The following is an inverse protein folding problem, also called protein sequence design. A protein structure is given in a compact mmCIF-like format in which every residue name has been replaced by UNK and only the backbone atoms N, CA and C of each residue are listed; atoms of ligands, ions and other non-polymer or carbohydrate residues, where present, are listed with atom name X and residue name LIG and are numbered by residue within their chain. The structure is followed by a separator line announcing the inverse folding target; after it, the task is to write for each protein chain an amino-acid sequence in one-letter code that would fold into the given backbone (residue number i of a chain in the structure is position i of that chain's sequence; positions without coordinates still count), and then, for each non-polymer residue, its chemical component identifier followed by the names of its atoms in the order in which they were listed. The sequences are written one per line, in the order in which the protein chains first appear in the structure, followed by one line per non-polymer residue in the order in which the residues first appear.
data_IF_846766022618
#
_entry.id   IF_846766022618
#
_cell.length_a   1.000
_cell.length_b   1.000
_cell.length_c   1.000
_cell.angle_alpha   90.00
_cell.angle_beta   90.00
_cell.angle_gamma   90.00
#
_symmetry.space_group_name_H-M   'P 1'
#
loop_
_entity.id
_entity.type
_entity.pdbx_description
1 polymer ?
#
# COMPACT_ATOMS: atom_id res chain seq x y z
N UNK A 1 3.95 7.80 -13.73
CA UNK A 1 3.24 8.87 -12.77
C UNK A 1 1.71 8.65 -13.67
N UNK A 2 0.82 8.16 -12.90
CA UNK A 2 -0.49 8.27 -13.38
C UNK A 2 -1.45 9.49 -13.20
N UNK A 3 -1.35 9.84 -12.19
CA UNK A 3 -2.49 10.83 -10.98
C UNK A 3 -2.00 11.44 -10.19
N UNK A 4 -2.66 12.03 -9.80
CA UNK A 4 -2.20 13.36 -8.42
C UNK A 4 -3.55 13.38 -7.33
N UNK A 5 -4.09 13.66 -6.06
CA UNK A 5 -4.67 14.59 -5.61
C UNK A 5 -3.72 14.84 -4.73
N UNK A 6 -4.29 16.50 -4.66
CA UNK A 6 -4.99 17.11 -5.27
C UNK A 6 -4.49 16.97 -6.74
N UNK A 7 -4.88 17.55 -8.01
CA UNK A 7 -4.20 17.65 -9.22
C UNK A 7 -3.32 19.08 -9.21
N UNK A 8 -2.50 18.83 -10.00
CA UNK A 8 -1.75 20.21 -10.28
C UNK A 8 -2.54 21.83 -10.43
N UNK A 9 -2.37 22.54 -9.97
CA UNK A 9 -2.74 23.84 -9.76
C UNK A 9 -4.11 24.17 -9.34
N UNK A 10 -4.59 22.75 -8.67
CA UNK A 10 -6.07 23.05 -7.89
C UNK A 10 -6.22 23.84 -7.26
N UNK A 11 -7.14 24.56 -7.05
CA UNK A 11 -7.86 25.65 -5.91
C UNK A 11 -8.64 25.16 -4.99
N UNK A 12 -9.41 25.90 -4.25
CA UNK A 12 -9.95 25.87 -2.59
C UNK A 12 -9.93 24.33 -2.48
N UNK A 13 -8.84 23.69 -2.20
CA UNK A 13 -8.76 22.00 -2.06
C UNK A 13 -8.96 22.24 0.03
N UNK A 14 -9.55 21.32 0.09
CA UNK A 14 -9.78 21.40 1.85
C UNK A 14 -8.84 21.43 2.44
N UNK A 15 -8.68 21.93 3.81
CA UNK A 15 -7.83 21.87 4.59
C UNK A 15 -7.46 20.41 5.14
N UNK A 16 -8.36 19.24 5.18
CA UNK A 16 -8.12 18.43 5.59
C UNK A 16 -7.59 17.03 4.49
N UNK A 17 -7.42 17.61 3.22
CA UNK A 17 -6.90 16.56 2.09
C UNK A 17 -5.82 15.98 2.78
N UNK A 18 -5.61 14.97 1.84
CA UNK A 18 -4.37 13.62 1.88
C UNK A 18 -3.89 13.65 0.59
N UNK A 19 -2.46 14.30 0.30
CA UNK A 19 -2.03 14.05 -1.04
C UNK A 19 -2.05 12.57 -1.04
N UNK A 20 -1.43 12.05 -2.62
CA UNK A 20 -1.91 11.35 -3.12
C UNK A 20 -1.08 11.38 -4.22
N UNK A 21 -0.55 10.00 -5.07
CA UNK A 21 0.53 9.89 -5.89
C UNK A 21 -0.03 8.68 -6.22
N UNK A 22 -0.03 8.24 -7.96
CA UNK A 22 -0.62 6.83 -8.23
C UNK A 22 1.02 6.76 -9.34
N UNK A 23 1.09 5.58 -9.33
CA UNK A 23 2.37 5.54 -10.59
C UNK A 23 1.55 4.37 -11.38
N UNK A 24 2.36 4.12 -12.87
CA UNK A 24 2.49 3.20 -13.88
C UNK A 24 2.79 2.08 -13.40
N UNK A 25 3.52 2.19 -12.27
CA UNK A 25 4.11 0.57 -12.30
C UNK A 25 4.83 0.37 -10.16
N UNK A 26 4.53 -0.50 -10.25
CA UNK A 26 5.08 -0.71 -8.51
C UNK A 26 6.28 0.21 -8.25
N UNK A 27 6.31 0.57 -6.91
CA UNK A 27 7.59 1.49 -6.55
C UNK A 27 8.39 0.43 -5.63
N UNK A 28 9.93 0.05 -5.41
CA UNK A 28 10.56 -0.48 -4.51
C UNK A 28 10.37 -0.17 -3.17
N UNK A 29 9.93 -1.65 -2.55
CA UNK A 29 9.62 -0.43 -0.86
C UNK A 29 11.07 -0.09 -0.30
N UNK A 30 11.82 -0.49 -0.65
CA UNK A 30 12.53 -0.37 0.40
C UNK A 30 13.12 1.11 -0.03
N UNK A 31 13.14 1.90 -0.90
CA UNK A 31 13.22 3.37 -1.55
C UNK A 31 12.02 3.93 -0.54
N UNK A 32 11.21 3.65 -0.13
CA UNK A 32 10.12 4.12 0.65
C UNK A 32 10.26 4.30 2.07
N UNK A 33 11.05 5.55 2.49
CA UNK A 33 10.46 6.40 3.99
C UNK A 33 9.87 7.10 4.12
N UNK A 34 10.33 7.94 5.22
CA UNK A 34 9.61 9.40 5.79
C UNK A 34 9.98 10.16 4.74
N UNK A 35 10.56 10.73 4.07
CA UNK A 35 11.44 11.58 3.15
C UNK A 35 10.76 11.01 1.84
N UNK A 36 10.43 10.33 1.31
CA UNK A 36 9.86 9.29 0.13
C UNK A 36 8.55 10.20 -0.73
N UNK A 37 8.17 11.20 0.10
CA UNK A 37 6.90 11.77 -0.08
C UNK A 37 6.49 13.29 0.79
N UNK A 38 6.96 14.50 0.90
CA UNK A 38 6.58 15.66 1.58
C UNK A 38 5.42 16.37 1.10
N UNK A 39 5.42 17.54 2.30
CA UNK A 39 4.73 18.63 2.18
C UNK A 39 4.92 19.67 2.56
N UNK A 40 4.89 20.93 1.68
CA UNK A 40 5.39 22.05 2.40
C UNK A 40 5.20 23.32 1.72
N UNK A 41 4.86 24.74 2.46
CA UNK A 41 4.30 25.57 1.77
C UNK A 41 5.62 26.94 2.96
N UNK A 42 6.44 26.98 1.65
CA UNK A 42 7.98 27.73 2.07
C UNK A 42 8.35 27.03 3.15
N UNK A 43 8.80 27.44 4.30
CA UNK A 43 9.30 26.87 5.21
C UNK A 43 8.28 26.47 6.18
N UNK A 44 7.13 26.40 6.11
CA UNK A 44 5.90 25.53 6.66
C UNK A 44 6.27 23.80 6.23
N UNK A 45 6.52 23.14 6.84
CA UNK A 45 6.58 21.72 6.87
C UNK A 45 5.29 21.47 7.81
N UNK A 46 4.05 21.18 7.77
CA UNK A 46 3.10 20.07 8.54
C UNK A 46 3.04 19.06 9.07
N UNK A 47 4.18 18.37 8.73
CA UNK A 47 4.96 17.07 8.93
C UNK A 47 3.86 15.88 8.67
N UNK A 48 4.01 15.03 8.89
CA UNK A 48 2.89 13.53 8.75
C UNK A 48 3.42 11.92 8.41
N UNK A 49 2.94 11.29 7.80
CA UNK A 49 3.36 10.27 7.58
C UNK A 49 2.73 9.40 5.78
N UNK A 50 4.38 9.12 5.89
CA UNK A 50 3.83 8.56 4.44
C UNK A 50 3.57 6.74 4.28
N UNK A 51 2.50 6.56 2.92
CA UNK A 51 1.88 5.36 3.17
C UNK A 51 2.53 4.53 1.59
N UNK A 52 2.59 3.45 1.72
CA UNK A 52 2.51 2.70 0.46
C UNK A 52 1.61 2.15 0.49
N UNK A 53 0.87 1.82 -0.93
CA UNK A 53 -0.21 1.07 -1.64
C UNK A 53 0.86 0.14 -2.77
N UNK A 54 1.22 -1.18 -2.31
CA UNK A 54 1.54 -1.80 -3.34
C UNK A 54 0.25 -1.94 -4.46
N UNK A 55 -1.04 -2.58 -3.88
CA UNK A 55 -1.57 -2.87 -4.84
C UNK A 55 -2.72 -1.57 -5.72
N UNK A 56 -2.44 -0.38 -4.52
CA UNK A 56 -3.27 0.78 -5.69
C UNK A 56 -1.89 1.27 -6.35
N UNK A 57 -1.01 0.92 -5.82
CA UNK A 57 0.67 1.39 -6.72
C UNK A 57 0.49 3.18 -6.60
N UNK A 58 0.42 3.46 -4.65
CA UNK A 58 0.88 4.94 -4.49
C UNK A 58 0.76 5.29 -3.52
N UNK A 59 1.39 6.68 -3.62
CA UNK A 59 1.89 6.98 -2.45
C UNK A 59 0.90 7.97 -2.16
N UNK A 60 0.83 8.06 -0.21
CA UNK A 60 -0.29 9.05 0.12
C UNK A 60 0.37 9.35 1.13
N UNK A 61 0.31 10.69 1.62
CA UNK A 61 0.81 11.66 2.73
C UNK A 61 -0.31 11.94 3.70
N UNK A 62 -0.54 11.74 5.02
CA UNK A 62 -1.28 12.16 5.55
C UNK A 62 -0.60 13.12 6.44
N UNK A 63 -1.16 14.45 6.60
CA UNK A 63 -0.60 15.64 7.40
C UNK A 63 -1.03 14.97 8.66
N UNK A 64 -0.20 15.61 9.63
CA UNK A 64 0.30 15.49 10.96
C UNK A 64 -0.95 16.76 11.12
N UNK A 65 -1.02 17.86 11.32
CA UNK A 65 -2.03 19.03 11.55
C UNK A 65 -3.20 19.26 9.84
N UNK A 66 -3.87 20.21 10.54
CA UNK A 66 -4.37 20.79 9.23
C UNK A 66 -4.22 21.49 8.22
N UNK A 67 -4.32 21.71 7.48
CA UNK A 67 -3.12 23.00 6.59
C UNK A 67 -4.36 24.11 7.02
N UNK A 68 -3.53 24.86 6.57
CA UNK A 68 -3.73 26.53 6.87
C UNK A 68 -4.42 27.17 5.70
N UNK A 69 -5.17 27.69 5.28
CA UNK A 69 -6.05 27.96 4.10
C UNK A 69 -5.67 28.72 3.62
N UNK A 70 -6.15 29.29 2.70
CA UNK A 70 -5.52 30.36 1.41
C UNK A 70 -4.04 30.08 1.00
N UNK A 71 -3.71 28.91 1.17
CA UNK A 71 -1.75 28.79 1.42
C UNK A 71 -1.53 27.47 0.10
N UNK A 72 -1.05 28.18 -0.85
CA UNK A 72 0.07 26.93 -1.70
C UNK A 72 1.24 25.83 -1.25
N UNK A 73 0.59 24.77 -1.27
CA UNK A 73 1.40 24.22 -0.71
C UNK A 73 1.97 23.12 -1.69
N UNK A 74 2.95 22.50 -1.35
CA UNK A 74 3.95 21.77 -2.79
C UNK A 74 3.98 20.52 -1.93
N UNK A 75 3.42 19.28 -2.80
CA UNK A 75 3.40 18.01 -2.32
C UNK A 75 4.62 17.42 -3.60
N UNK A 76 6.02 16.75 -3.16
CA UNK A 76 6.84 16.43 -3.74
C UNK A 76 7.51 15.30 -3.37
N UNK A 77 7.35 14.25 -4.35
CA UNK A 77 8.06 13.15 -4.47
C UNK A 77 9.71 13.31 -4.34
N UNK A 78 10.53 12.34 -3.09
CA UNK A 78 11.29 12.26 -3.06
C UNK A 78 12.52 11.99 -3.76
N UNK A 79 13.73 11.87 -4.28
CA UNK A 79 14.44 11.88 -5.42
C UNK A 79 15.31 10.49 -5.53
N UNK A 80 15.15 9.34 -4.00
CA UNK A 80 15.35 8.46 -4.03
C UNK A 80 14.66 7.41 -4.25
N UNK A 81 13.04 8.20 -4.62
CA UNK A 81 11.78 6.84 -4.81
C UNK A 81 12.37 6.11 -6.16
N UNK A 82 12.37 4.95 -5.88
CA UNK A 82 12.40 4.16 -7.37
C UNK A 82 11.81 3.00 -7.71
N UNK A 83 11.03 3.07 -8.88
CA UNK A 83 10.35 1.96 -9.77
C UNK A 83 11.20 0.30 -8.96
N UNK A 84 9.93 -0.70 -8.95
CA UNK A 84 10.59 -2.01 -8.80
C UNK A 84 11.63 -2.61 -9.96
N UNK A 85 11.41 -2.23 -11.00
CA UNK A 85 12.63 -2.09 -11.89
C UNK A 85 14.00 -1.20 -11.89
N UNK A 86 14.06 -0.43 -11.39
CA UNK A 86 15.12 0.19 -10.64
C UNK A 86 14.85 1.65 -11.59
N UNK A 87 13.96 1.79 -12.64
CA UNK A 87 13.41 3.39 -12.77
C UNK A 87 13.15 4.03 -12.16
N UNK A 88 13.90 5.49 -12.43
CA UNK A 88 13.78 6.84 -11.36
C UNK A 88 12.61 7.47 -12.33
N UNK A 89 11.81 8.61 -11.40
CA UNK A 89 11.37 9.36 -11.99
C UNK A 89 12.28 10.45 -12.61
N UNK A 90 11.93 11.00 -14.19
CA UNK A 90 12.95 11.74 -14.96
C UNK A 90 12.44 12.63 -14.68
N UNK A 91 12.08 12.97 -13.91
CA UNK A 91 12.17 14.96 -13.26
C UNK A 91 11.52 14.52 -11.68
N UNK A 92 11.77 15.26 -11.18
CA UNK A 92 10.75 15.51 -9.90
C UNK A 92 9.96 15.54 -9.25
N UNK A 93 8.78 15.00 -9.09
CA UNK A 93 7.41 15.33 -9.17
C UNK A 93 6.74 16.40 -7.61
N UNK A 94 6.45 17.48 -8.50
CA UNK A 94 5.72 18.47 -7.20
C UNK A 94 4.52 18.38 -7.91
N UNK A 95 3.78 18.59 -7.21
CA UNK A 95 2.05 19.11 -7.08
C UNK A 95 2.08 20.41 -6.04
N UNK A 96 1.49 21.12 -6.88
CA UNK A 96 1.48 22.31 -6.51
C UNK A 96 -0.40 22.68 -6.07
N UNK A 97 -0.86 23.21 -4.86
CA UNK A 97 -2.20 23.33 -4.84
C UNK A 97 -2.51 24.58 -3.84
N UNK A 98 -3.69 25.15 -3.88
CA UNK A 98 -4.09 26.19 -2.87
C UNK A 98 -5.37 25.53 -1.69
N UNK A 99 -4.74 25.29 -0.85
CA UNK A 99 -5.94 24.87 0.43
C UNK A 99 -7.01 26.39 0.29
N UNK A 100 -8.22 25.71 0.62
CA UNK A 100 -9.53 26.87 0.42
C UNK A 100 -9.72 27.04 2.35
N UNK A 101 -10.98 27.32 2.54
CA UNK A 101 -11.60 27.07 4.31
C UNK A 101 -12.39 26.09 4.78
N UNK A 102 -12.44 24.91 3.23
CA UNK A 102 -13.32 23.93 3.76
C UNK A 102 -12.79 22.58 4.49
N UNK A 103 -13.28 21.82 5.73
CA UNK A 103 -12.71 21.01 5.92
C UNK A 103 -13.49 19.88 5.40
N UNK A 104 -14.11 19.70 4.69
CA UNK A 104 -14.44 18.23 3.73
C UNK A 104 -13.82 17.86 2.37
N UNK A 105 -12.87 17.79 2.48
CA UNK A 105 -11.94 17.09 1.73
C UNK A 105 -11.60 15.80 2.21
N UNK A 106 -11.87 15.19 2.97
CA UNK A 106 -11.24 13.68 2.95
C UNK A 106 -12.69 12.65 2.92
N UNK A 107 -12.27 11.80 2.17
CA UNK A 107 -13.10 10.63 2.12
C UNK A 107 -12.42 10.18 2.68
N UNK A 108 -13.94 9.84 3.94
CA UNK A 108 -13.41 8.43 4.94
C UNK A 108 -13.08 7.87 4.52
N UNK A 109 -11.97 6.89 5.14
CA UNK A 109 -11.37 5.69 4.44
C UNK A 109 -11.85 4.33 4.75
N UNK A 110 -11.95 3.52 3.59
CA UNK A 110 -13.24 2.05 3.89
C UNK A 110 -12.70 1.65 5.27
N UNK A 111 -14.20 0.84 5.41
CA UNK A 111 -13.94 -0.23 6.60
C UNK A 111 -12.82 -0.87 6.80
N UNK A 112 -12.41 -0.64 7.96
CA UNK A 112 -11.28 -1.95 7.90
C UNK A 112 -11.59 -3.45 7.78
N UNK A 113 -11.20 -4.21 7.53
CA UNK A 113 -11.24 -5.20 7.30
C UNK A 113 -11.50 -6.67 8.00
N UNK A 114 -12.75 -7.30 8.72
CA UNK A 114 -12.60 -8.16 9.99
C UNK A 114 -12.17 -9.44 9.21
N UNK A 115 -11.24 -10.15 10.49
CA UNK A 115 -10.62 -11.40 10.21
C UNK A 115 -11.41 -12.39 9.62
N UNK A 116 -12.29 -12.85 10.47
CA UNK A 116 -13.50 -13.46 10.65
C UNK A 116 -14.28 -13.48 9.54
N UNK A 117 -15.09 -12.14 9.19
CA UNK A 117 -16.16 -12.18 7.87
C UNK A 117 -15.64 -11.63 6.64
N UNK A 118 -13.86 -11.21 6.60
CA UNK A 118 -13.50 -10.99 5.29
C UNK A 118 -12.30 -11.68 4.75
N UNK A 119 -11.58 -11.78 5.63
CA UNK A 119 -10.02 -11.99 5.55
C UNK A 119 -9.81 -14.14 5.96
N UNK A 120 -10.48 -14.52 6.90
CA UNK A 120 -10.53 -15.67 6.69
C UNK A 120 -11.00 -16.56 5.73
N UNK A 121 -12.32 -16.20 5.59
CA UNK A 121 -13.07 -17.09 4.02
C UNK A 121 -12.78 -16.56 2.70
N UNK A 122 -12.23 -15.49 2.64
CA UNK A 122 -11.29 -14.95 1.00
C UNK A 122 -10.24 -16.43 1.08
N UNK A 123 -9.36 -16.53 2.07
CA UNK A 123 -8.30 -17.18 2.07
C UNK A 123 -8.49 -18.81 1.58
N UNK A 124 -9.18 -18.84 2.54
CA UNK A 124 -10.53 -20.23 2.57
C UNK A 124 -10.84 -20.48 1.40
N UNK A 125 -11.83 -19.81 0.98
CA UNK A 125 -12.12 -19.75 -0.67
C UNK A 125 -11.07 -19.81 -1.97
N UNK A 126 -10.47 -19.16 -1.57
CA UNK A 126 -9.13 -18.69 -2.45
C UNK A 126 -7.92 -20.01 -2.75
N UNK A 127 -7.17 -20.24 -1.33
CA UNK A 127 -6.02 -20.61 -1.22
C UNK A 127 -6.08 -22.25 -0.83
N UNK A 128 -7.14 -22.56 -0.16
CA UNK A 128 -7.08 -24.15 0.43
C UNK A 128 -7.03 -24.87 -0.23
N UNK A 129 -7.21 -24.79 -1.62
CA UNK A 129 -7.40 -25.88 -2.69
C UNK A 129 -6.58 -26.43 -3.09
N UNK A 130 -5.23 -25.56 -2.45
CA UNK A 130 -3.24 -26.02 -2.94
C UNK A 130 -2.86 -25.72 -1.81
N UNK A 131 -3.03 -24.98 -0.43
CA UNK A 131 -2.56 -25.03 0.44
C UNK A 131 -2.82 -25.48 1.88
N UNK A 132 -4.04 -26.61 1.19
CA UNK A 132 -4.63 -27.72 2.51
C UNK A 132 -3.47 -28.81 2.99
N UNK A 133 -3.63 -29.44 4.04
CA UNK A 133 -3.29 -30.98 3.85
C UNK A 133 -3.39 -31.84 2.89
N UNK A 134 -2.49 -32.92 2.83
CA UNK A 134 -2.17 -33.23 3.68
C UNK A 134 -0.44 -32.88 2.91
N UNK A 135 -0.49 -32.26 1.85
CA UNK A 135 1.12 -31.91 1.20
C UNK A 135 0.66 -30.45 0.49
N UNK A 136 0.31 -29.04 1.82
CA UNK A 136 0.43 -27.79 1.75
C UNK A 136 1.48 -26.93 0.61
N UNK A 137 1.15 -26.32 -0.50
CA UNK A 137 1.94 -25.61 -1.44
C UNK A 137 2.76 -25.35 -0.78
N UNK A 138 4.58 -25.05 -1.29
CA UNK A 138 5.59 -24.73 -0.81
C UNK A 138 5.50 -25.15 1.17
N UNK A 139 5.26 -25.69 1.35
CA UNK A 139 5.16 -26.18 2.79
C UNK A 139 4.22 -25.07 3.41
N UNK A 140 3.07 -24.41 3.54
CA UNK A 140 2.52 -23.23 3.81
C UNK A 140 0.96 -24.12 4.15
N UNK A 141 0.52 -24.08 5.51
CA UNK A 141 -0.63 -24.28 5.34
C UNK A 141 -1.03 -23.48 5.10
N UNK A 142 -2.92 -23.16 4.53
CA UNK A 142 -3.92 -21.85 4.49
C UNK A 142 -5.30 -22.53 4.36
N UNK A 143 -5.46 -23.48 5.41
CA UNK A 143 -6.83 -24.11 5.40
C UNK A 143 -7.74 -24.03 7.13
N UNK A 144 -6.94 -22.90 7.50
CA UNK A 144 -8.03 -22.97 9.19
C UNK A 144 -7.12 -21.06 9.12
N UNK A 145 -7.96 -20.45 10.64
CA UNK A 145 -7.46 -19.43 11.50
C UNK A 145 -6.21 -19.80 11.53
N UNK A 146 -6.10 -20.26 12.23
CA UNK A 146 -4.12 -20.87 12.71
C UNK A 146 -3.29 -20.94 11.94
N UNK A 147 -3.62 -21.44 10.72
CA UNK A 147 -2.80 -21.47 9.85
C UNK A 147 -2.36 -19.76 9.46
N UNK A 148 -3.33 -19.55 8.89
CA UNK A 148 -2.79 -18.03 8.96
C UNK A 148 -2.24 -17.06 9.80
N UNK A 149 -2.82 -17.17 10.73
CA UNK A 149 -1.77 -16.64 11.95
C UNK A 149 -0.68 -17.07 12.42
N UNK A 150 -0.50 -18.39 11.85
CA UNK A 150 0.99 -18.86 12.09
C UNK A 150 2.06 -18.06 11.25
N UNK A 151 1.02 -18.25 9.43
CA UNK A 151 2.30 -17.48 8.46
C UNK A 151 2.30 -15.96 8.61
N UNK A 152 1.53 -15.48 9.65
CA UNK A 152 1.94 -14.18 9.77
C UNK A 152 3.53 -14.13 10.65
N UNK A 153 4.56 -13.30 10.09
CA UNK A 153 5.54 -13.16 10.37
C UNK A 153 6.85 -14.51 10.28
N UNK A 154 6.08 -15.27 9.79
CA UNK A 154 6.82 -16.73 9.42
C UNK A 154 7.54 -16.35 7.47
N UNK A 155 9.10 -16.53 7.65
CA UNK A 155 9.90 -16.42 6.44
C UNK A 155 9.54 -17.16 5.53
N UNK A 156 9.44 -16.79 4.21
CA UNK A 156 9.10 -17.46 3.02
C UNK A 156 10.48 -18.03 2.48
N UNK A 157 9.80 -19.46 2.18
CA UNK A 157 10.56 -20.48 1.82
C UNK A 157 11.45 -20.49 0.58
N UNK A 158 10.39 -19.33 -0.80
CA UNK A 158 10.95 -19.03 -1.91
C UNK A 158 11.86 -18.03 -2.22
N UNK A 159 11.68 -16.92 -1.27
CA UNK A 159 11.98 -15.52 -1.60
C UNK A 159 12.84 -15.57 0.23
N UNK A 160 14.15 -15.68 -0.38
CA UNK A 160 15.24 -15.48 1.19
C UNK A 160 15.04 -14.37 1.34
N UNK A 161 15.09 -14.14 3.18
CA UNK A 161 14.96 -12.73 3.63
C UNK A 161 13.78 -12.08 3.49
N UNK A 162 12.73 -12.79 2.93
CA UNK A 162 11.27 -11.98 2.83
C UNK A 162 10.04 -12.55 3.63
N UNK A 163 9.30 -11.84 4.81
CA UNK A 163 8.18 -12.11 5.32
C UNK A 163 7.35 -12.88 4.72
N UNK A 164 6.45 -13.99 4.68
CA UNK A 164 5.18 -14.08 3.65
C UNK A 164 3.98 -13.15 4.36
N UNK A 165 3.56 -13.03 5.24
CA UNK A 165 2.90 -11.46 5.50
C UNK A 165 3.61 -10.72 7.19
N UNK A 166 4.28 -9.71 7.12
CA UNK A 166 5.06 -9.13 7.41
C UNK A 166 4.44 -7.68 7.73
N UNK A 167 3.09 -8.18 9.34
CA UNK A 167 2.50 -7.78 10.16
C UNK A 167 3.21 -5.75 9.96
N UNK A 168 2.10 -5.13 9.73
CA UNK A 168 2.30 -3.55 9.80
C UNK A 168 2.71 -2.72 8.15
N UNK A 169 3.24 -3.83 7.46
CA UNK A 169 4.52 -3.72 6.45
C UNK A 169 3.85 -4.79 5.22
N UNK A 170 2.54 -4.10 4.68
CA UNK A 170 2.04 -5.03 3.68
C UNK A 170 3.01 -5.16 2.29
N UNK A 171 3.96 -3.67 1.85
CA UNK A 171 5.00 -3.91 1.03
C UNK A 171 5.79 -4.33 0.99
N UNK A 172 6.38 -5.47 2.13
CA UNK A 172 6.93 -5.61 2.06
C UNK A 172 6.82 -7.53 2.56
N UNK A 173 5.53 -7.62 2.01
CA UNK A 173 4.72 -8.62 2.41
C UNK A 173 4.41 -9.75 1.24
N UNK A 174 5.62 -11.00 0.95
CA UNK A 174 5.75 -12.03 -0.02
C UNK A 174 4.32 -12.29 -0.45
N UNK A 175 2.95 -12.39 0.07
CA UNK A 175 1.59 -12.80 -0.47
C UNK A 175 1.36 -11.74 -1.28
N UNK A 176 1.38 -10.70 -0.88
CA UNK A 176 1.06 -9.27 -2.00
C UNK A 176 1.08 -9.84 -2.98
N UNK A 177 2.54 -9.81 -2.75
CA UNK A 177 3.16 -10.10 -4.75
C UNK A 177 2.89 -11.32 -5.47
N UNK A 178 2.55 -12.13 -4.35
CA UNK A 178 1.97 -13.75 -4.87
C UNK A 178 0.93 -12.99 -5.33
N UNK A 179 -0.04 -12.55 -5.02
CA UNK A 179 -1.47 -12.52 -5.54
C UNK A 179 -1.45 -11.30 -6.44
N UNK A 180 -0.92 -10.34 -6.84
CA UNK A 180 -0.88 -9.45 -7.66
C UNK A 180 -0.20 -10.09 -8.95
N UNK A 181 0.93 -10.69 -8.88
CA UNK A 181 1.90 -10.83 -9.82
C UNK A 181 2.97 -9.92 -10.13
N UNK A 182 3.18 -8.61 -9.43
CA UNK A 182 4.15 -8.13 -9.31
C UNK A 182 5.44 -8.48 -9.74
N UNK A 183 6.05 -7.35 -10.74
CA UNK A 183 6.81 -7.21 -11.39
C UNK A 183 8.59 -7.72 -10.31
N UNK A 184 9.18 -8.51 -10.63
CA UNK A 184 10.30 -9.13 -9.70
C UNK A 184 9.76 -10.00 -8.32
N UNK A 185 8.71 -10.82 -8.67
CA UNK A 185 7.78 -11.76 -7.99
C UNK A 185 8.90 -13.01 -8.03
N UNK A 186 9.25 -13.67 -7.17
CA UNK A 186 10.14 -15.17 -6.91
C UNK A 186 8.82 -15.76 -7.39
N UNK A 187 8.78 -16.82 -8.36
CA UNK A 187 7.84 -17.90 -8.36
C UNK A 187 6.82 -17.47 -9.52
N UNK A 188 5.57 -18.25 -9.30
CA UNK A 188 4.53 -17.77 -10.10
C UNK A 188 3.27 -16.65 -9.23
N UNK A 189 3.36 -16.16 -10.01
CA UNK A 189 1.69 -15.42 -9.22
C UNK A 189 0.32 -16.39 -9.01
N UNK A 190 0.07 -16.26 -7.50
CA UNK A 190 -1.03 -17.39 -6.72
C UNK A 190 -2.40 -16.45 -6.54
N UNK A 191 -3.69 -16.85 -6.36
CA UNK A 191 -3.95 -18.27 -7.33
C UNK A 191 -3.71 -18.41 -8.49
N UNK A 192 -3.34 -19.94 -9.20
CA UNK A 192 -3.21 -19.89 -10.25
C UNK A 192 -4.24 -20.05 -11.39
N UNK A 193 -4.57 -19.22 -12.16
CA UNK A 193 -5.44 -19.40 -13.17
C UNK A 193 -5.89 -17.65 -12.81
N UNK A 194 -7.10 -17.43 -12.75
CA UNK A 194 -8.11 -16.44 -12.42
C UNK A 194 -7.49 -15.61 -10.95
N UNK A 195 -6.83 -14.32 -11.22
CA UNK A 195 -6.43 -13.09 -10.14
C UNK A 195 -7.19 -13.15 -9.24
N UNK A 196 -7.24 -12.50 -7.97
CA UNK A 196 -7.75 -12.32 -7.19
C UNK A 196 -8.69 -11.21 -7.07
N UNK A 197 -9.84 -10.91 -7.19
CA UNK A 197 -10.70 -9.35 -7.68
C UNK A 197 -9.66 -8.28 -6.56
N UNK A 198 -9.59 -6.91 -6.95
CA UNK A 198 -8.89 -6.27 -6.59
C UNK A 198 -8.97 -5.62 -4.86
N UNK A 199 -10.78 -5.99 -5.16
CA UNK A 199 -11.39 -5.37 -3.72
C UNK A 199 -10.46 -6.24 -2.22
N UNK A 200 -10.71 -7.63 -2.98
CA UNK A 200 -9.81 -8.94 -1.76
C UNK A 200 -8.65 -8.65 -1.40
N UNK A 201 -8.05 -8.22 -2.28
CA UNK A 201 -6.45 -7.88 -2.55
C UNK A 201 -6.23 -6.87 -1.72
N UNK A 202 -7.38 -5.78 -2.04
CA UNK A 202 -6.89 -3.94 -0.83
C UNK A 202 -7.17 -4.72 0.67
N UNK A 203 -8.29 -5.70 0.54
CA UNK A 203 -8.46 -5.87 2.22
C UNK A 203 -7.37 -6.54 2.56
N UNK A 204 -6.72 -7.76 1.85
CA UNK A 204 -5.75 -8.53 2.61
C UNK A 204 -4.48 -7.19 3.21
N UNK A 205 -4.31 -5.98 2.20
CA UNK A 205 -3.36 -5.36 2.09
C UNK A 205 -3.45 -4.63 3.47
N UNK A 206 -4.67 -4.16 3.49
CA UNK A 206 -5.32 -3.24 4.94
C UNK A 206 -5.09 -4.15 6.06
N UNK A 207 -5.84 -5.14 5.88
CA UNK A 207 -5.63 -6.50 7.21
C UNK A 207 -4.01 -6.47 7.76
N UNK A 208 -3.12 -6.80 6.54
CA UNK A 208 -1.45 -6.55 6.88
C UNK A 208 -1.19 -5.58 7.53
N UNK A 209 -1.74 -4.45 7.07
CA UNK A 209 -0.86 -2.95 7.74
C UNK A 209 -1.75 -2.74 9.22
N UNK A 210 -2.70 -3.43 9.38
CA UNK A 210 -3.22 -4.02 10.85
C UNK A 210 -2.36 -4.28 11.56
N UNK A 211 -1.69 -5.00 11.32
CA UNK A 211 -0.84 -6.19 11.69
C UNK A 211 -1.26 -7.59 11.81
N UNK A 212 -1.73 -7.94 10.60
CA UNK A 212 -2.66 -9.25 10.25
C UNK A 212 -2.89 -10.18 11.29
N UNK A 213 -3.39 -9.89 12.46
CA UNK A 213 -4.10 -10.15 13.10
C UNK A 213 -5.51 -10.56 13.32
N UNK A 214 -5.62 -11.45 14.45
CA UNK A 214 -7.59 -11.91 14.22
C UNK A 214 -8.03 -10.55 14.90
#
# INVERSE_FOLDING_TARGET
MLSTTPDEGAENVPVSVVPRVVFDRPLDPATIDADAFRLHSGDLVPGGTVRYSLVDRSLTFTPGVTLRSSLAYAARLGEDVRGIDGSSPSRPVEVVFVTGSDDRGRPAPPPDPSFDDDILPLVLARCSSCHAPPAPAAGLPLASADDLLRAAGSTSAQWLGWTILAAGSPERSYLLYKVTGTPGLVGRQMPPGESLALDDVRKLERWIAMGAGR
#
